data_IF_712547325731
#
_entry.id   IF_712547325731
#
_cell.length_a   1.000
_cell.length_b   1.000
_cell.length_c   1.000
_cell.angle_alpha   90.00
_cell.angle_beta   90.00
_cell.angle_gamma   90.00
#
_symmetry.space_group_name_H-M   'P 1'
#
loop_
_entity.id
_entity.type
_entity.pdbx_description
1 polymer ?
#
# COMPACT_ATOMS: atom_id res chain seq x y z
N UNK A 1 21.94 14.94 -33.94
CA UNK A 1 20.68 14.93 -33.62
C UNK A 1 19.83 13.76 -34.02
N UNK A 2 19.51 12.90 -33.67
CA UNK A 2 19.01 11.87 -33.87
C UNK A 2 17.27 11.61 -34.17
N UNK A 3 17.18 11.32 -35.63
CA UNK A 3 16.05 11.45 -35.86
C UNK A 3 14.80 11.06 -34.79
N UNK A 4 14.13 11.34 -34.55
CA UNK A 4 12.73 11.50 -33.60
C UNK A 4 11.93 11.45 -34.52
N UNK A 5 11.03 10.11 -34.64
CA UNK A 5 10.21 10.26 -35.75
C UNK A 5 9.40 11.41 -35.30
N UNK A 6 8.70 11.93 -36.42
CA UNK A 6 7.64 12.61 -36.37
C UNK A 6 6.68 12.63 -36.11
N UNK A 7 6.03 11.50 -35.77
CA UNK A 7 5.06 10.98 -35.35
C UNK A 7 5.23 11.26 -33.99
N UNK A 8 6.12 10.49 -33.04
CA UNK A 8 6.67 10.65 -31.98
C UNK A 8 5.92 11.80 -30.85
N UNK A 9 6.31 13.50 -31.74
CA UNK A 9 5.74 14.49 -31.04
C UNK A 9 3.77 14.15 -31.12
N UNK A 10 3.49 13.99 -32.27
CA UNK A 10 1.90 14.22 -32.48
C UNK A 10 1.32 12.66 -31.50
N UNK A 11 1.56 11.84 -30.81
CA UNK A 11 0.98 10.80 -29.88
C UNK A 11 0.54 11.27 -29.18
N UNK A 12 -0.69 11.51 -28.53
CA UNK A 12 -1.05 11.49 -26.75
C UNK A 12 -0.96 9.97 -26.27
N UNK A 13 -0.84 8.48 -26.97
CA UNK A 13 -0.09 7.86 -26.16
C UNK A 13 0.79 7.05 -27.15
N UNK A 14 1.60 6.45 -25.63
CA UNK A 14 3.04 5.74 -25.94
C UNK A 14 2.77 4.10 -26.02
N UNK A 15 2.69 3.43 -27.35
CA UNK A 15 2.46 1.71 -27.56
C UNK A 15 3.74 1.51 -27.38
N UNK A 16 4.20 0.73 -26.20
CA UNK A 16 6.04 0.44 -26.44
C UNK A 16 5.95 -1.33 -27.02
N UNK A 17 5.28 -1.96 -27.06
CA UNK A 17 5.53 -2.81 -28.08
C UNK A 17 5.39 -2.37 -29.58
N UNK A 18 4.60 -1.83 -29.86
CA UNK A 18 4.39 -0.97 -31.38
C UNK A 18 5.42 -0.43 -31.55
N UNK A 19 5.80 0.11 -30.98
CA UNK A 19 7.36 0.70 -30.38
C UNK A 19 8.58 -0.03 -31.11
N UNK A 20 9.02 -0.87 -30.10
CA UNK A 20 9.49 -2.04 -30.69
C UNK A 20 9.86 -2.54 -31.88
N UNK A 21 8.23 -2.66 -32.57
CA UNK A 21 8.03 -3.18 -33.59
C UNK A 21 8.57 -2.58 -35.00
N UNK A 22 7.93 -1.15 -34.90
CA UNK A 22 8.13 -0.49 -35.95
C UNK A 22 9.58 0.20 -36.07
N UNK A 23 10.42 0.54 -34.63
CA UNK A 23 11.53 1.30 -34.82
C UNK A 23 12.43 0.79 -33.43
N UNK A 24 12.74 -0.70 -33.92
CA UNK A 24 13.91 -1.14 -32.32
C UNK A 24 14.98 -0.55 -32.07
N UNK A 25 15.29 0.60 -32.91
CA UNK A 25 16.81 1.28 -32.54
C UNK A 25 16.76 2.76 -31.62
N UNK A 26 15.29 3.19 -32.37
CA UNK A 26 14.96 4.13 -31.55
C UNK A 26 14.02 3.86 -29.95
N UNK A 27 13.36 2.66 -30.37
CA UNK A 27 12.82 2.16 -28.96
C UNK A 27 13.77 1.78 -28.05
N UNK A 28 15.01 1.38 -28.13
CA UNK A 28 16.80 0.96 -27.44
C UNK A 28 17.09 2.37 -27.04
N UNK A 29 17.11 3.29 -27.84
CA UNK A 29 18.02 4.73 -26.81
C UNK A 29 16.79 5.26 -26.24
N UNK A 30 15.29 5.41 -26.36
CA UNK A 30 13.92 5.74 -25.21
C UNK A 30 14.49 5.27 -23.92
N UNK A 31 14.55 4.01 -24.10
CA UNK A 31 14.29 3.29 -22.77
C UNK A 31 15.75 3.41 -22.12
N UNK A 32 17.26 3.18 -22.90
CA UNK A 32 18.59 4.01 -22.18
C UNK A 32 18.92 5.24 -21.94
N UNK A 33 18.45 6.21 -23.19
CA UNK A 33 18.97 7.49 -22.71
C UNK A 33 17.45 8.48 -22.56
N UNK A 34 16.78 7.73 -21.78
CA UNK A 34 15.24 8.97 -21.65
C UNK A 34 15.90 10.65 -21.14
N UNK A 35 16.94 10.89 -20.81
CA UNK A 35 17.02 12.52 -20.39
C UNK A 35 16.36 13.13 -21.51
N UNK A 36 17.46 12.80 -22.85
CA UNK A 36 16.94 13.43 -23.77
C UNK A 36 15.49 13.52 -24.49
N UNK A 37 14.20 12.39 -24.20
CA UNK A 37 12.86 12.59 -24.38
C UNK A 37 11.75 13.00 -23.14
N UNK A 38 12.82 13.03 -22.10
CA UNK A 38 12.12 13.60 -20.69
C UNK A 38 10.93 14.41 -21.33
N UNK A 39 11.23 15.58 -21.98
CA UNK A 39 9.72 16.62 -21.89
C UNK A 39 8.46 15.77 -22.71
N UNK A 40 9.18 15.24 -23.82
CA UNK A 40 8.20 14.71 -24.73
C UNK A 40 7.67 13.61 -23.75
N UNK A 41 7.95 12.77 -22.91
CA UNK A 41 7.35 12.00 -22.53
C UNK A 41 6.37 11.90 -21.46
N UNK A 42 6.82 13.20 -20.73
CA UNK A 42 5.99 13.60 -19.45
C UNK A 42 4.67 13.08 -19.25
N UNK A 43 3.70 14.12 -20.22
CA UNK A 43 2.57 14.58 -20.32
C UNK A 43 1.56 13.09 -21.34
N UNK A 44 2.44 12.16 -21.59
CA UNK A 44 2.04 11.08 -22.83
C UNK A 44 1.59 10.09 -21.85
N UNK A 45 0.66 9.25 -22.13
CA UNK A 45 0.24 7.68 -21.36
C UNK A 45 0.99 6.76 -22.23
N UNK A 46 1.82 5.93 -21.40
CA UNK A 46 2.17 4.69 -21.79
C UNK A 46 1.54 3.66 -21.22
N UNK A 47 1.66 2.65 -22.70
CA UNK A 47 0.95 1.58 -22.62
C UNK A 47 1.22 -0.02 -23.24
N UNK A 48 1.16 -1.03 -22.98
CA UNK A 48 1.84 -2.44 -23.48
C UNK A 48 3.54 -2.05 -23.11
N UNK A 49 3.82 -1.92 -21.75
CA UNK A 49 5.24 -1.91 -20.99
C UNK A 49 6.16 -3.42 -21.60
N UNK A 50 6.92 -3.45 -22.18
CA UNK A 50 7.61 -5.19 -21.76
C UNK A 50 8.14 -5.39 -20.93
N UNK A 51 7.62 -6.98 -20.64
CA UNK A 51 8.23 -7.39 -19.48
C UNK A 51 9.80 -7.75 -19.05
N UNK A 52 10.42 -7.31 -20.17
CA UNK A 52 12.08 -7.14 -19.84
C UNK A 52 12.82 -5.64 -19.52
N UNK A 53 11.57 -4.98 -19.19
CA UNK A 53 11.90 -3.57 -18.41
C UNK A 53 11.82 -3.87 -16.88
N UNK A 54 11.13 -5.09 -16.36
CA UNK A 54 10.80 -5.63 -15.01
C UNK A 54 12.42 -5.86 -14.58
N UNK A 55 13.10 -4.78 -13.57
CA UNK A 55 14.55 -5.24 -13.07
C UNK A 55 13.58 -6.29 -11.38
N UNK A 56 14.29 -7.21 -11.13
CA UNK A 56 14.78 -8.72 -10.25
C UNK A 56 15.41 -7.51 -9.23
N UNK A 57 15.87 -6.85 -9.45
CA UNK A 57 16.80 -5.73 -7.87
C UNK A 57 16.61 -4.46 -8.42
N UNK A 58 16.80 -3.56 -7.19
CA UNK A 58 16.74 -2.16 -7.35
C UNK A 58 18.12 -2.16 -8.32
N UNK A 59 17.37 -0.75 -9.09
CA UNK A 59 18.90 -0.05 -9.86
C UNK A 59 19.46 0.25 -9.42
N UNK A 60 21.24 0.03 -9.61
CA UNK A 60 22.88 0.57 -9.63
C UNK A 60 23.20 1.86 -10.54
N UNK A 61 23.96 2.11 -10.55
CA UNK A 61 24.51 3.12 -11.27
C UNK A 61 24.69 3.18 -12.76
N UNK A 62 24.38 1.58 -13.27
CA UNK A 62 24.69 0.83 -15.03
C UNK A 62 23.27 1.71 -15.28
N UNK A 63 22.59 2.03 -14.69
CA UNK A 63 20.59 2.19 -14.89
C UNK A 63 20.53 3.39 -15.29
N UNK A 64 21.39 4.41 -14.43
CA UNK A 64 21.11 5.92 -14.86
C UNK A 64 20.29 6.69 -15.79
N UNK A 65 19.90 7.45 -15.86
CA UNK A 65 18.80 7.85 -17.30
C UNK A 65 17.74 6.21 -17.89
N UNK A 66 17.88 5.51 -17.61
CA UNK A 66 17.46 4.80 -17.91
C UNK A 66 15.71 4.37 -17.49
N UNK A 67 14.63 3.98 -18.56
CA UNK A 67 13.52 3.65 -18.49
C UNK A 67 13.28 2.21 -17.26
N UNK A 68 12.80 2.04 -16.31
CA UNK A 68 12.80 0.71 -15.85
C UNK A 68 11.18 0.57 -15.03
N UNK A 69 10.95 -0.93 -14.96
CA UNK A 69 9.65 -1.32 -14.26
C UNK A 69 10.01 -1.61 -12.92
N UNK A 70 9.67 -1.26 -11.82
CA UNK A 70 9.56 -1.81 -10.31
C UNK A 70 8.64 -2.23 -9.89
N UNK A 71 8.70 -3.65 -8.77
CA UNK A 71 7.47 -3.95 -8.31
C UNK A 71 8.47 -3.61 -6.47
N UNK A 72 7.37 -3.29 -5.77
CA UNK A 72 7.32 -3.26 -4.64
C UNK A 72 6.31 -3.07 -3.56
N UNK A 73 6.18 -2.95 -2.23
CA UNK A 73 5.67 -2.95 -1.75
C UNK A 73 5.80 -1.27 -0.77
N UNK A 74 4.44 -0.14 -0.55
CA UNK A 74 4.85 0.76 -0.15
C UNK A 74 5.23 0.61 1.40
N UNK A 75 6.43 1.37 1.95
CA UNK A 75 6.28 1.15 3.30
C UNK A 75 6.13 2.98 4.01
N UNK A 76 6.22 3.71 2.96
CA UNK A 76 6.24 5.21 3.63
C UNK A 76 5.88 5.84 2.62
N UNK A 77 4.60 6.46 2.88
CA UNK A 77 4.30 7.76 2.22
C UNK A 77 4.72 9.24 2.95
N UNK A 78 5.42 10.37 2.12
CA UNK A 78 5.75 11.50 2.30
C UNK A 78 4.21 12.39 2.49
N UNK A 79 4.25 13.17 2.51
CA UNK A 79 3.32 14.10 2.82
C UNK A 79 3.42 14.97 1.15
N UNK A 80 2.40 16.05 0.25
CA UNK A 80 2.07 15.88 -0.85
C UNK A 80 2.73 17.53 -0.89
N UNK A 81 4.11 18.26 -2.13
CA UNK A 81 4.59 19.13 -1.80
C UNK A 81 4.42 19.88 -3.09
N UNK A 82 4.35 20.73 -3.34
CA UNK A 82 4.23 21.52 -4.70
C UNK A 82 5.70 21.82 -5.26
N UNK A 83 6.05 20.86 -6.69
CA UNK A 83 7.03 21.24 -7.74
C UNK A 83 6.56 22.07 -8.40
N UNK A 84 7.82 22.77 -9.15
CA UNK A 84 8.47 23.49 -10.42
C UNK A 84 7.18 24.95 -10.47
N UNK A 85 7.40 25.32 -8.90
CA UNK A 85 6.78 26.65 -8.11
C UNK A 85 7.62 27.60 -8.91
N UNK A 86 7.12 28.51 -9.94
CA UNK A 86 7.87 29.06 -10.47
C UNK A 86 7.78 30.80 -9.66
N UNK A 87 8.61 32.09 -9.65
CA UNK A 87 9.04 33.03 -9.28
C UNK A 87 8.86 34.14 -10.13
N UNK A 88 7.86 35.10 -10.17
CA UNK A 88 8.11 36.46 -11.39
C UNK A 88 8.48 37.42 -9.78
N UNK A 89 9.45 37.62 -10.38
CA UNK A 89 10.30 39.05 -10.33
C UNK A 89 9.57 40.55 -10.91
N UNK A 90 9.17 41.30 -9.69
CA UNK A 90 8.41 42.71 -10.32
C UNK A 90 9.51 43.81 -9.66
N UNK A 91 9.98 44.61 -10.73
CA UNK A 91 11.21 45.81 -10.78
C UNK A 91 10.22 46.74 -9.24
N UNK A 92 10.33 47.14 -8.34
CA UNK A 92 9.76 48.02 -7.81
C UNK A 92 9.97 49.57 -8.33
N UNK A 93 10.90 49.81 -8.98
CA UNK A 93 11.21 51.12 -9.91
C UNK A 93 10.46 51.39 -10.88
N UNK A 94 10.41 50.49 -11.76
CA UNK A 94 10.06 50.51 -13.44
C UNK A 94 8.95 49.57 -13.63
N UNK A 95 8.61 48.98 -12.57
CA UNK A 95 6.94 48.13 -12.76
C UNK A 95 7.44 47.21 -13.86
N UNK A 96 8.52 46.86 -14.58
CA UNK A 96 8.33 45.13 -15.37
C UNK A 96 8.58 44.52 -14.26
N UNK A 97 7.83 43.20 -15.02
CA UNK A 97 7.90 41.92 -14.18
C UNK A 97 8.20 40.78 -15.81
N UNK A 98 9.27 40.51 -15.78
CA UNK A 98 9.36 39.46 -16.72
C UNK A 98 10.52 38.26 -16.48
N UNK A 99 10.82 38.51 -15.12
CA UNK A 99 12.14 37.11 -14.69
C UNK A 99 11.27 35.85 -14.28
N UNK A 100 10.63 34.82 -14.93
CA UNK A 100 10.35 33.78 -14.02
C UNK A 100 11.60 32.75 -13.95
N UNK A 101 11.39 32.37 -12.51
CA UNK A 101 12.69 31.58 -12.50
C UNK A 101 12.28 30.47 -11.85
N UNK A 102 11.97 29.13 -12.20
CA UNK A 102 11.49 27.96 -11.36
C UNK A 102 11.98 27.59 -9.80
N UNK A 103 11.92 27.88 -8.86
CA UNK A 103 12.68 27.70 -7.44
C UNK A 103 13.16 26.77 -7.40
N UNK A 104 14.67 26.43 -8.38
CA UNK A 104 15.33 26.01 -7.79
C UNK A 104 16.48 26.46 -6.67
N UNK A 105 16.80 26.34 -5.44
CA UNK A 105 17.62 26.85 -4.17
C UNK A 105 19.07 26.77 -5.02
N UNK A 106 19.38 27.35 -5.97
CA UNK A 106 20.84 27.36 -6.62
C UNK A 106 20.91 28.84 -6.27
N UNK A 107 22.22 28.99 -5.54
CA UNK A 107 22.94 30.50 -4.92
C UNK A 107 21.36 31.04 -6.04
N UNK A 108 21.67 32.46 -5.13
CA UNK A 108 20.96 33.76 -5.80
C UNK A 108 22.16 34.57 -6.84
N UNK A 109 22.29 34.12 -7.85
CA UNK A 109 23.00 35.10 -8.70
C UNK A 109 22.21 36.39 -8.49
N UNK A 110 23.26 37.69 -8.32
CA UNK A 110 22.66 39.21 -8.21
C UNK A 110 21.69 39.21 -9.88
N UNK A 111 20.25 39.42 -9.65
CA UNK A 111 19.80 39.79 -10.72
C UNK A 111 19.57 41.40 -10.97
N UNK A 112 19.93 41.65 -11.93
CA UNK A 112 19.58 43.08 -12.33
C UNK A 112 18.18 43.49 -13.23
N UNK A 113 17.36 44.09 -12.94
CA UNK A 113 16.42 44.79 -14.13
C UNK A 113 17.13 44.89 -15.16
N UNK A 114 16.43 44.46 -16.40
CA UNK A 114 16.91 44.62 -17.47
C UNK A 114 16.32 46.06 -18.46
N UNK A 115 15.58 46.50 -17.92
CA UNK A 115 14.88 47.57 -17.98
C UNK A 115 15.56 49.30 -17.43
N UNK A 116 16.06 49.08 -16.17
CA UNK A 116 16.37 50.17 -15.37
C UNK A 116 18.27 49.71 -14.74
N UNK A 117 18.19 48.53 -14.91
CA UNK A 117 19.96 48.24 -14.29
C UNK A 117 19.75 48.26 -12.59
N UNK A 118 18.83 48.12 -12.20
CA UNK A 118 18.25 48.19 -10.71
C UNK A 118 18.33 46.61 -9.84
N UNK A 119 18.74 46.36 -8.93
CA UNK A 119 18.77 45.30 -8.22
C UNK A 119 17.65 45.06 -7.15
N UNK A 120 16.50 45.93 -7.20
CA UNK A 120 15.80 45.93 -6.24
C UNK A 120 13.98 45.32 -6.92
N UNK A 121 13.29 44.03 -6.19
CA UNK A 121 12.58 43.09 -6.68
C UNK A 121 11.66 42.91 -5.85
N UNK A 122 10.17 43.23 -6.21
CA UNK A 122 9.49 42.01 -5.38
C UNK A 122 9.19 40.88 -6.10
N UNK A 123 9.61 39.55 -5.63
CA UNK A 123 9.31 38.61 -5.27
C UNK A 123 7.36 37.79 -5.13
N UNK A 124 6.72 37.59 -6.37
CA UNK A 124 5.30 36.93 -6.44
C UNK A 124 5.62 35.67 -7.10
N UNK A 125 4.94 34.86 -6.18
CA UNK A 125 5.16 32.95 -6.89
C UNK A 125 3.90 32.70 -7.69
N UNK A 126 4.07 32.15 -8.44
CA UNK A 126 3.43 31.97 -9.93
C UNK A 126 3.17 30.58 -9.41
N UNK A 127 2.28 30.20 -9.52
CA UNK A 127 1.74 28.62 -9.86
C UNK A 127 0.99 28.09 -10.83
N UNK A 128 1.28 29.03 -11.66
CA UNK A 128 0.74 28.10 -13.37
C UNK A 128 1.07 26.70 -13.65
N UNK A 129 2.23 26.45 -13.28
CA UNK A 129 3.02 25.47 -13.91
C UNK A 129 3.72 24.72 -12.63
N UNK A 130 3.32 24.99 -11.41
CA UNK A 130 3.14 24.27 -10.17
C UNK A 130 2.31 22.96 -10.41
N UNK A 131 3.13 21.42 -10.14
CA UNK A 131 2.53 19.98 -9.90
C UNK A 131 2.57 19.32 -8.75
N UNK A 132 1.48 18.95 -8.39
CA UNK A 132 1.66 18.10 -7.02
C UNK A 132 2.38 16.81 -6.88
N UNK A 133 3.11 16.70 -5.99
CA UNK A 133 4.54 16.09 -6.31
C UNK A 133 4.50 15.16 -4.64
N UNK A 134 4.62 13.93 -4.88
CA UNK A 134 4.67 13.00 -3.41
C UNK A 134 6.30 11.86 -3.14
N UNK A 135 6.61 11.59 -2.46
CA UNK A 135 7.63 10.82 -2.34
C UNK A 135 7.04 9.92 -1.55
N UNK A 136 7.06 8.04 -1.82
CA UNK A 136 7.62 7.57 -1.25
C UNK A 136 8.25 6.51 -1.67
N UNK A 137 8.15 5.37 -0.55
CA UNK A 137 9.21 4.77 -0.46
C UNK A 137 8.72 3.12 -0.52
N UNK A 138 9.08 2.36 -1.49
CA UNK A 138 8.85 0.99 -1.90
C UNK A 138 10.57 0.04 -1.44
N UNK A 139 9.72 -1.08 -0.95
CA UNK A 139 10.47 -2.57 -0.65
C UNK A 139 10.15 -3.52 -1.80
N UNK A 140 11.71 -3.93 -2.33
CA UNK A 140 11.45 -5.24 -2.92
C UNK A 140 10.74 -6.47 -2.45
N UNK A 141 9.85 -6.63 -3.79
CA UNK A 141 9.03 -8.35 -3.02
C UNK A 141 9.75 -9.08 -3.30
N UNK A 142 10.79 -9.61 -4.13
CA UNK A 142 11.42 -10.63 -4.71
C UNK A 142 12.66 -11.27 -3.75
N UNK A 143 12.90 -10.32 -2.17
CA UNK A 143 14.02 -11.40 -1.74
C UNK A 143 14.03 -11.53 -0.16
N UNK A 144 12.66 -12.06 0.69
CA UNK A 144 12.90 -12.31 1.84
C UNK A 144 14.09 -12.90 2.72
N UNK A 145 15.03 -12.78 2.31
CA UNK A 145 16.67 -13.08 2.59
C UNK A 145 17.57 -12.10 2.94
N UNK A 146 17.44 -11.26 2.04
CA UNK A 146 18.69 -10.10 1.66
C UNK A 146 17.61 -8.78 2.64
N UNK A 147 18.56 -8.55 3.73
CA UNK A 147 18.39 -7.25 3.70
C UNK A 147 17.70 -6.66 3.15
N UNK A 148 16.33 -5.97 3.32
CA UNK A 148 16.04 -5.25 2.07
C UNK A 148 16.05 -3.87 1.82
N UNK A 149 16.61 -3.74 0.51
CA UNK A 149 16.65 -2.76 -0.07
C UNK A 149 15.77 -1.95 -0.37
N UNK A 150 15.98 -0.17 -0.07
CA UNK A 150 14.50 0.27 0.07
C UNK A 150 15.09 1.52 -1.30
N UNK A 151 13.91 1.96 -2.11
CA UNK A 151 14.37 3.45 -2.86
C UNK A 151 13.42 4.18 -2.97
N UNK A 152 13.80 5.30 -2.82
CA UNK A 152 12.47 6.74 -2.64
C UNK A 152 12.16 6.61 -4.33
N UNK A 153 10.88 6.95 -4.44
CA UNK A 153 9.99 7.36 -6.24
C UNK A 153 9.26 8.18 -5.66
N UNK A 154 9.38 9.25 -6.91
CA UNK A 154 8.79 10.60 -7.20
C UNK A 154 7.73 10.77 -7.72
N UNK A 155 6.31 10.71 -7.25
CA UNK A 155 5.33 10.82 -7.88
C UNK A 155 4.84 12.48 -8.29
N UNK A 156 4.46 12.39 -9.35
CA UNK A 156 4.52 13.32 -9.49
C UNK A 156 2.83 14.12 -10.76
N UNK A 157 1.90 14.88 -10.50
CA UNK A 157 1.24 14.85 -10.80
C UNK A 157 0.01 14.59 -10.59
N UNK A 158 -1.73 14.24 -11.30
CA UNK A 158 -2.73 13.20 -10.73
C UNK A 158 -2.79 12.07 -9.80
N UNK A 159 -1.67 11.10 -10.02
CA UNK A 159 -1.27 10.16 -9.16
C UNK A 159 -0.51 10.64 -7.58
N UNK A 160 -0.29 11.77 -7.29
CA UNK A 160 -0.14 12.50 -5.89
C UNK A 160 -0.70 12.01 -5.14
N UNK A 161 -0.98 11.82 -3.89
CA UNK A 161 -2.24 11.59 -2.85
C UNK A 161 -2.83 9.95 -2.93
N UNK A 162 -2.52 9.43 -4.03
CA UNK A 162 -3.58 8.24 -3.92
C UNK A 162 -3.48 7.28 -3.85
N UNK A 163 -1.75 6.95 -3.41
CA UNK A 163 -1.58 5.51 -2.89
C UNK A 163 -1.76 5.47 -0.90
N UNK A 164 -1.35 4.18 -0.34
CA UNK A 164 -1.55 3.91 0.68
C UNK A 164 -0.58 3.13 1.31
N UNK A 165 -0.02 3.06 2.06
CA UNK A 165 1.59 2.43 3.05
C UNK A 165 0.73 0.87 2.58
N UNK A 166 1.28 -0.29 2.62
CA UNK A 166 1.43 -1.46 2.26
C UNK A 166 0.66 -2.20 0.70
N UNK A 167 0.19 -1.48 -0.23
CA UNK A 167 0.34 -1.49 -1.29
C UNK A 167 1.15 -2.13 -1.68
N UNK A 168 0.84 -2.93 -2.68
CA UNK A 168 1.48 -3.48 -3.74
C UNK A 168 1.29 -3.00 -5.27
N UNK A 169 2.59 -2.24 -5.58
CA UNK A 169 2.72 -1.10 -6.50
C UNK A 169 3.55 -1.64 -7.43
N UNK A 170 3.33 -1.45 -9.12
CA UNK A 170 4.59 -1.65 -10.20
C UNK A 170 4.76 -0.38 -10.89
N UNK A 171 5.41 0.16 -11.14
CA UNK A 171 6.02 1.62 -11.30
C UNK A 171 7.06 1.80 -12.37
N UNK A 172 6.62 2.26 -13.38
CA UNK A 172 7.20 2.47 -14.81
C UNK A 172 7.89 3.65 -14.21
N UNK A 173 9.08 3.85 -14.12
CA UNK A 173 9.85 5.28 -14.05
C UNK A 173 11.28 5.39 -14.46
N UNK A 174 11.53 6.38 -14.14
CA UNK A 174 13.13 6.93 -14.79
C UNK A 174 14.27 6.53 -13.54
N UNK A 175 15.61 6.14 -13.89
CA UNK A 175 16.23 6.18 -12.72
C UNK A 175 17.02 7.63 -12.43
N UNK A 176 16.58 8.58 -11.77
CA UNK A 176 17.80 9.58 -11.75
C UNK A 176 18.29 9.97 -9.90
N UNK A 177 19.52 10.92 -9.82
CA UNK A 177 20.17 11.05 -8.96
C UNK A 177 19.78 12.56 -8.26
N UNK A 178 19.85 12.49 -7.40
CA UNK A 178 18.89 13.19 -6.27
C UNK A 178 20.60 13.96 -5.78
N UNK A 179 20.93 14.59 -6.06
CA UNK A 179 22.04 15.64 -5.09
C UNK A 179 21.56 16.04 -3.58
N UNK A 180 22.34 15.51 -2.51
CA UNK A 180 21.93 16.29 -1.47
C UNK A 180 22.88 17.74 -1.51
N UNK A 181 22.34 18.84 -0.66
CA UNK A 181 22.88 20.29 -0.39
C UNK A 181 24.22 20.17 0.17
N UNK A 182 24.73 20.65 -0.89
CA UNK A 182 26.79 20.28 0.20
C UNK A 182 26.84 21.42 0.83
N UNK A 183 26.73 20.48 2.34
CA UNK A 183 27.65 21.24 3.38
C UNK A 183 29.41 21.50 3.63
N UNK A 184 29.64 22.76 3.59
CA UNK A 184 31.25 22.46 3.97
C UNK A 184 31.61 21.16 4.72
N UNK A 185 32.77 20.60 4.21
CA UNK A 185 33.16 19.10 4.53
C UNK A 185 32.60 18.18 4.61
N UNK A 186 31.40 17.96 3.99
CA UNK A 186 30.69 16.73 4.33
C UNK A 186 31.22 16.21 2.80
N UNK A 187 31.12 14.92 2.48
CA UNK A 187 31.21 14.04 1.27
C UNK A 187 30.00 14.40 0.16
N UNK A 188 30.43 14.74 -1.02
CA UNK A 188 28.91 14.48 -1.86
C UNK A 188 28.45 12.84 -2.43
N UNK A 189 27.50 12.94 -1.31
CA UNK A 189 27.39 11.02 -2.07
C UNK A 189 25.64 11.12 -2.80
N UNK A 190 25.45 11.47 -3.90
CA UNK A 190 24.31 11.13 -4.57
C UNK A 190 23.29 10.09 -4.37
N UNK A 191 22.35 10.35 -4.27
CA UNK A 191 21.34 9.45 -3.94
C UNK A 191 20.33 8.92 -5.57
N UNK A 192 20.35 7.49 -5.09
CA UNK A 192 19.50 7.01 -6.18
C UNK A 192 18.08 7.10 -6.01
N UNK A 193 16.94 7.68 -6.33
CA UNK A 193 15.99 7.63 -6.70
C UNK A 193 15.12 7.41 -7.96
N UNK A 194 14.21 6.94 -7.79
CA UNK A 194 12.93 6.84 -8.98
C UNK A 194 12.38 7.87 -9.50
N UNK A 195 12.26 8.15 -10.68
CA UNK A 195 10.83 9.47 -11.17
C UNK A 195 9.70 8.78 -11.65
N UNK A 196 8.77 8.58 -11.09
CA UNK A 196 7.37 7.54 -11.90
C UNK A 196 6.84 8.73 -12.65
N UNK A 197 6.70 7.77 -14.07
CA UNK A 197 5.84 8.46 -15.10
C UNK A 197 4.45 7.57 -15.24
N UNK A 198 4.46 5.85 -14.62
CA UNK A 198 3.10 5.42 -14.52
C UNK A 198 2.98 4.42 -13.12
N UNK A 199 2.05 4.38 -12.20
CA UNK A 199 1.86 3.80 -11.06
C UNK A 199 0.65 3.04 -11.48
N UNK A 200 0.92 1.56 -11.24
CA UNK A 200 -0.16 0.49 -11.02
C UNK A 200 -0.57 -0.34 -10.38
N UNK A 201 -1.43 -0.44 -9.39
CA UNK A 201 -1.64 -1.28 -8.56
C UNK A 201 -1.80 -2.89 -8.92
N UNK A 202 -0.60 -3.54 -7.93
CA UNK A 202 -0.85 -5.13 -8.64
C UNK A 202 -1.63 -6.03 -7.95
N UNK A 203 -2.80 -5.15 -6.72
CA UNK A 203 -3.83 -6.03 -6.47
C UNK A 203 -5.54 -5.73 -7.41
N UNK A 204 -4.85 -4.62 -8.22
CA UNK A 204 -6.69 -4.68 -8.47
C UNK A 204 -6.06 -5.73 -9.78
N UNK A 205 -7.30 -6.63 -9.36
CA UNK A 205 -7.85 -7.71 -9.90
C UNK A 205 -8.66 -6.89 -10.98
N UNK A 206 -8.54 -6.24 -12.35
CA UNK A 206 -9.46 -5.66 -13.49
C UNK A 206 -11.02 -6.55 -12.73
N UNK A 207 -12.16 -5.99 -12.59
CA UNK A 207 -13.37 -6.47 -12.53
C UNK A 207 -13.82 -7.83 -13.23
N UNK A 208 -13.47 -9.14 -12.88
CA UNK A 208 -13.24 -10.28 -13.71
C UNK A 208 -14.46 -10.22 -14.38
N UNK A 209 -14.66 -10.11 -15.73
CA UNK A 209 -15.96 -10.02 -16.18
C UNK A 209 -16.31 -11.54 -16.23
N UNK A 210 -17.10 -12.02 -15.20
CA UNK A 210 -17.08 -13.54 -15.32
C UNK A 210 -18.16 -13.86 -16.14
N UNK A 211 -17.63 -14.47 -17.36
CA UNK A 211 -18.65 -14.94 -18.19
C UNK A 211 -19.02 -16.45 -17.58
N UNK A 212 -20.40 -16.47 -17.31
CA UNK A 212 -20.86 -17.61 -16.65
C UNK A 212 -21.81 -17.46 -15.82
N UNK A 213 -22.05 -16.41 -15.55
CA UNK A 213 -22.69 -15.57 -13.81
C UNK A 213 -24.47 -16.28 -14.42
N UNK A 214 -25.01 -16.34 -15.50
CA UNK A 214 -26.05 -16.74 -15.42
C UNK A 214 -26.00 -18.14 -15.13
N UNK A 215 -25.57 -18.91 -16.04
CA UNK A 215 -26.03 -20.35 -15.29
C UNK A 215 -25.52 -20.96 -13.71
N UNK A 216 -25.15 -19.51 -12.70
CA UNK A 216 -24.66 -19.77 -11.48
C UNK A 216 -26.86 -18.87 -11.37
N UNK A 217 -27.47 -18.43 -11.71
CA UNK A 217 -28.71 -18.29 -11.52
C UNK A 217 -29.47 -19.12 -11.89
N UNK A 218 -29.45 -20.04 -12.59
CA UNK A 218 -30.77 -21.09 -12.86
C UNK A 218 -30.29 -22.13 -11.47
N UNK A 219 -29.49 -22.68 -10.91
CA UNK A 219 -29.10 -23.65 -9.47
C UNK A 219 -30.16 -23.32 -8.41
N UNK A 220 -30.20 -24.32 -7.91
CA UNK A 220 -30.89 -24.30 -6.30
C UNK A 220 -29.88 -23.36 -5.77
N UNK A 221 -30.08 -22.75 -4.47
CA UNK A 221 -29.15 -22.13 -3.19
C UNK A 221 -28.47 -22.65 -2.36
N UNK A 222 -28.98 -23.99 -2.35
CA UNK A 222 -28.18 -25.13 -1.82
C UNK A 222 -26.44 -25.52 -2.76
N UNK A 223 -27.24 -26.04 -3.50
CA UNK A 223 -26.04 -26.38 -4.86
C UNK A 223 -25.32 -25.68 -4.83
N UNK A 224 -25.53 -23.90 -5.12
CA UNK A 224 -24.67 -22.77 -4.94
C UNK A 224 -23.75 -23.00 -3.34
N UNK A 225 -24.41 -23.48 -2.82
CA UNK A 225 -23.79 -22.81 -1.50
C UNK A 225 -22.57 -24.09 -1.18
N UNK A 226 -22.91 -24.99 -1.41
CA UNK A 226 -21.80 -26.57 -1.17
C UNK A 226 -21.04 -26.19 -2.62
N UNK A 227 -21.00 -25.76 -3.59
CA UNK A 227 -20.20 -25.46 -4.44
C UNK A 227 -19.12 -24.58 -4.16
N UNK A 228 -19.61 -23.54 -3.75
CA UNK A 228 -18.77 -22.24 -3.18
C UNK A 228 -18.05 -22.79 -1.66
N UNK A 229 -18.65 -23.86 -0.84
CA UNK A 229 -17.97 -24.14 -0.03
C UNK A 229 -16.74 -25.24 -0.29
N UNK A 230 -17.00 -26.13 -1.22
CA UNK A 230 -15.67 -26.97 -1.89
C UNK A 230 -15.05 -26.42 -2.55
N UNK A 231 -15.25 -24.95 -3.69
CA UNK A 231 -14.11 -24.30 -4.10
C UNK A 231 -13.63 -23.74 -3.20
N UNK A 232 -13.91 -23.04 -1.95
CA UNK A 232 -13.20 -22.15 -0.90
C UNK A 232 -12.18 -23.44 -0.12
N UNK A 233 -10.98 -22.94 -0.19
CA UNK A 233 -9.59 -23.37 0.34
C UNK A 233 -10.16 -25.22 -0.36
N UNK A 234 -9.50 -24.86 -1.49
CA UNK A 234 -9.01 -26.62 -1.92
C UNK A 234 -8.11 -27.41 -1.57
N UNK A 235 -6.96 -26.63 -0.67
CA UNK A 235 -6.22 -27.34 -0.02
C UNK A 235 -6.26 -27.86 1.37
N UNK A 236 -7.53 -27.42 1.91
CA UNK A 236 -8.07 -28.36 2.85
C UNK A 236 -8.78 -29.13 2.74
N UNK A 237 -9.13 -29.91 3.10
CA UNK A 237 -10.03 -31.16 2.62
C UNK A 237 -11.15 -31.26 3.91
N UNK A 238 -12.21 -31.34 3.89
CA UNK A 238 -13.21 -31.13 5.04
C UNK A 238 -13.55 -29.97 5.80
N UNK A 239 -14.24 -30.11 7.03
CA UNK A 239 -14.53 -28.69 7.83
C UNK A 239 -15.27 -28.15 7.00
N UNK A 240 -16.31 -28.08 6.66
CA UNK A 240 -17.25 -27.58 5.53
C UNK A 240 -17.65 -26.96 6.31
N UNK A 241 -18.52 -26.93 7.78
CA UNK A 241 -18.83 -25.41 8.88
C UNK A 241 -17.88 -24.42 8.98
N UNK A 242 -16.66 -24.79 8.89
CA UNK A 242 -15.46 -23.78 9.59
C UNK A 242 -15.32 -22.62 7.76
N UNK A 243 -15.32 -23.48 6.95
CA UNK A 243 -15.75 -22.75 5.54
C UNK A 243 -16.15 -22.09 5.35
N UNK A 244 -17.40 -22.49 5.47
CA UNK A 244 -18.87 -21.84 5.56
C UNK A 244 -18.46 -20.66 6.72
N UNK A 245 -18.51 -20.65 7.79
CA UNK A 245 -17.89 -19.49 8.52
C UNK A 245 -17.50 -18.58 8.40
N UNK A 246 -15.97 -19.03 7.80
CA UNK A 246 -15.29 -18.04 7.16
C UNK A 246 -15.89 -17.16 6.15
N UNK A 247 -16.00 -17.86 5.31
CA UNK A 247 -16.50 -17.59 3.97
C UNK A 247 -18.01 -16.41 4.40
N UNK A 248 -18.68 -16.82 5.38
CA UNK A 248 -19.46 -15.08 5.80
C UNK A 248 -18.88 -14.52 6.07
N UNK A 249 -17.79 -14.28 7.25
CA UNK A 249 -17.07 -13.45 7.39
C UNK A 249 -16.40 -12.73 6.38
N UNK A 250 -16.22 -13.39 5.13
CA UNK A 250 -15.04 -12.41 4.19
C UNK A 250 -16.59 -11.90 3.26
N UNK A 251 -17.55 -12.47 3.34
CA UNK A 251 -18.53 -11.82 2.60
C UNK A 251 -19.16 -10.59 3.34
N UNK A 252 -19.63 -11.00 4.37
CA UNK A 252 -20.11 -10.08 5.04
C UNK A 252 -21.53 -9.58 4.77
N UNK A 253 -22.09 -8.62 6.12
CA UNK A 253 -23.87 -8.24 6.20
C UNK A 253 -23.62 -7.45 4.89
N UNK A 254 -24.44 -7.87 3.81
CA UNK A 254 -25.22 -6.25 2.98
C UNK A 254 -25.83 -5.00 3.80
N UNK A 255 -25.16 -4.09 4.26
CA UNK A 255 -25.87 -3.11 5.13
C UNK A 255 -26.38 -2.83 4.37
N UNK A 256 -27.86 -2.60 5.11
CA UNK A 256 -29.08 -1.86 4.86
C UNK A 256 -29.14 -0.41 6.05
N UNK A 257 -28.63 -0.67 6.92
CA UNK A 257 -28.78 0.36 8.03
C UNK A 257 -26.94 0.67 8.35
N UNK A 258 -26.96 1.89 8.69
CA UNK A 258 -25.39 2.49 9.32
C UNK A 258 -25.53 2.28 10.73
N UNK A 259 -26.33 1.96 11.79
CA UNK A 259 -26.05 2.04 13.16
C UNK A 259 -25.88 0.01 13.58
N UNK A 260 -26.56 -0.77 12.90
CA UNK A 260 -25.95 -1.76 13.25
C UNK A 260 -24.79 -2.64 12.51
N UNK A 261 -23.89 -3.30 13.55
CA UNK A 261 -22.68 -4.46 13.61
C UNK A 261 -22.94 -5.03 12.50
N UNK A 262 -21.72 -4.96 11.07
CA UNK A 262 -22.21 -5.55 10.11
C UNK A 262 -21.05 -6.81 9.70
N UNK A 263 -20.01 -6.27 10.77
CA UNK A 263 -18.96 -7.44 10.68
C UNK A 263 -18.78 -9.30 11.42
N UNK A 264 -18.80 -9.94 11.05
CA UNK A 264 -18.59 -11.02 12.27
C UNK A 264 -17.32 -11.42 12.14
N UNK A 265 -16.89 -11.91 13.11
CA UNK A 265 -15.91 -12.09 14.59
C UNK A 265 -16.10 -13.81 14.19
N UNK A 266 -14.66 -14.33 13.35
CA UNK A 266 -14.31 -15.86 14.13
C UNK A 266 -13.30 -16.13 15.15
N UNK A 267 -13.38 -16.91 16.14
CA UNK A 267 -12.32 -17.85 16.61
C UNK A 267 -12.10 -19.44 16.00
N UNK A 268 -11.22 -19.45 15.80
CA UNK A 268 -10.82 -20.64 15.57
C UNK A 268 -9.78 -21.15 16.79
N UNK A 269 -10.81 -22.34 17.63
CA UNK A 269 -9.93 -22.98 18.67
C UNK A 269 -9.22 -24.39 18.04
N UNK A 270 -8.25 -24.57 18.76
CA UNK A 270 -7.82 -26.10 18.82
C UNK A 270 -6.47 -26.85 18.95
N UNK A 271 -6.32 -27.99 19.08
CA UNK A 271 -4.80 -28.30 19.18
C UNK A 271 -3.59 -27.87 18.17
N UNK A 272 -2.81 -28.02 18.41
CA UNK A 272 -1.48 -27.54 17.58
C UNK A 272 -1.64 -28.63 15.85
N UNK A 273 -1.73 -27.96 14.87
CA UNK A 273 -1.19 -28.90 13.79
C UNK A 273 -2.60 -29.49 13.38
N UNK A 274 -3.75 -28.36 13.74
CA UNK A 274 -4.93 -28.97 12.75
C UNK A 274 -5.31 -28.04 11.92
N UNK A 275 -3.73 -27.02 11.44
CA UNK A 275 -3.99 -26.51 10.21
C UNK A 275 -5.01 -24.57 10.36
N UNK A 276 -4.85 -24.25 11.67
CA UNK A 276 -5.87 -22.77 11.64
C UNK A 276 -4.84 -22.00 10.80
N UNK A 277 -3.86 -21.78 11.11
CA UNK A 277 -2.62 -21.03 10.28
C UNK A 277 -2.69 -20.76 8.96
N UNK A 278 -3.21 -22.47 8.11
CA UNK A 278 -2.82 -21.95 6.67
C UNK A 278 -4.37 -21.84 6.31
N UNK A 279 -5.41 -21.76 7.26
CA UNK A 279 -6.83 -20.87 7.12
C UNK A 279 -6.86 -19.53 6.93
N UNK A 280 -6.14 -19.12 8.01
CA UNK A 280 -5.74 -17.68 7.98
C UNK A 280 -5.03 -17.35 6.76
N UNK A 281 -3.98 -17.72 6.04
CA UNK A 281 -2.96 -17.27 4.89
C UNK A 281 -3.90 -17.51 4.27
N UNK A 282 -4.90 -18.68 4.05
CA UNK A 282 -5.64 -18.82 2.44
C UNK A 282 -7.00 -17.32 2.37
N UNK A 283 -7.00 -17.02 3.70
CA UNK A 283 -8.00 -15.94 3.92
C UNK A 283 -7.56 -14.83 3.61
N UNK A 284 -6.41 -14.80 3.93
CA UNK A 284 -5.22 -13.44 3.78
C UNK A 284 -5.24 -13.51 1.91
N UNK A 285 -4.69 -14.61 1.57
CA UNK A 285 -4.90 -14.34 0.14
C UNK A 285 -6.04 -13.86 -0.69
N UNK A 286 -7.01 -14.08 -0.43
CA UNK A 286 -8.39 -13.92 -1.23
C UNK A 286 -9.16 -12.76 -0.74
N UNK A 287 -9.05 -11.68 0.30
CA UNK A 287 -9.70 -10.65 0.15
C UNK A 287 -8.41 -9.59 0.82
N UNK A 288 -8.94 -8.17 0.86
CA UNK A 288 -8.08 -7.23 1.90
C UNK A 288 -8.06 -7.52 3.35
N UNK A 289 -6.83 -7.70 3.72
CA UNK A 289 -6.45 -8.57 5.10
C UNK A 289 -5.14 -8.23 5.53
N UNK A 290 -4.71 -7.98 6.67
CA UNK A 290 -3.87 -7.87 7.41
C UNK A 290 -3.19 -9.02 8.34
N UNK A 291 -2.61 -9.78 8.07
CA UNK A 291 -1.98 -11.05 8.82
C UNK A 291 -1.20 -10.67 10.08
N UNK A 292 -1.59 -10.85 11.62
CA UNK A 292 -0.54 -11.15 12.15
C UNK A 292 -0.20 -11.65 13.10
N UNK A 293 1.10 -12.01 14.06
CA UNK A 293 1.08 -13.27 14.68
C UNK A 293 0.71 -12.70 16.00
N UNK A 294 0.14 -12.86 17.39
CA UNK A 294 0.28 -13.02 18.31
C UNK A 294 1.77 -12.53 19.30
N UNK A 295 2.60 -13.19 18.61
CA UNK A 295 4.18 -13.66 19.82
C UNK A 295 4.86 -12.38 19.14
N UNK A 296 4.84 -11.94 18.09
CA UNK A 296 5.90 -10.66 17.89
C UNK A 296 4.76 -9.48 17.71
N UNK A 297 3.23 -9.10 17.53
CA UNK A 297 2.50 -8.00 18.40
C UNK A 297 2.19 -7.84 19.19
N UNK A 298 2.63 -6.50 19.78
CA UNK A 298 2.18 -5.37 20.67
C UNK A 298 1.13 -4.65 20.32
N UNK A 299 0.65 -4.24 21.86
CA UNK A 299 -0.75 -2.81 21.52
C UNK A 299 -0.53 -2.00 20.63
N UNK A 300 1.16 -1.39 20.46
CA UNK A 300 1.01 0.01 19.48
C UNK A 300 0.65 -0.91 18.09
N UNK A 301 1.74 -1.90 17.53
CA UNK A 301 1.19 -2.83 16.22
C UNK A 301 0.09 -3.27 15.91
N UNK A 302 -0.80 -3.28 17.07
CA UNK A 302 -2.53 -3.71 16.95
C UNK A 302 -3.14 -2.78 16.57
N UNK A 303 -3.06 -1.62 17.46
CA UNK A 303 -3.88 -0.67 17.69
C UNK A 303 -3.07 0.48 16.91
N UNK A 304 -2.62 1.80 17.05
CA UNK A 304 -1.97 2.73 17.04
C UNK A 304 -0.40 3.20 17.74
N UNK A 305 0.56 3.61 16.81
CA UNK A 305 1.66 4.49 17.27
C UNK A 305 1.84 5.61 17.27
N UNK A 306 2.24 6.80 18.47
CA UNK A 306 2.61 7.40 17.92
C UNK A 306 4.52 7.92 17.69
N UNK A 307 4.91 8.17 16.45
CA UNK A 307 6.25 8.34 15.63
C UNK A 307 6.77 9.49 15.74
N UNK A 308 7.63 10.11 16.20
CA UNK A 308 8.45 11.78 15.64
C UNK A 308 9.07 11.28 14.46
N UNK A 309 8.57 12.15 13.85
CA UNK A 309 9.00 12.77 12.45
C UNK A 309 9.74 14.03 12.01
N UNK A 310 10.94 13.85 12.76
CA UNK A 310 11.84 15.54 13.08
C UNK A 310 11.06 16.14 14.01
N UNK A 311 10.45 17.20 14.16
CA UNK A 311 10.06 18.26 15.41
C UNK A 311 8.12 17.70 15.46
N UNK A 312 7.45 17.28 14.64
CA UNK A 312 6.09 17.01 14.87
C UNK A 312 5.63 15.30 15.09
N UNK A 313 4.98 15.27 15.57
CA UNK A 313 4.41 13.96 16.27
C UNK A 313 3.55 13.70 15.62
N UNK A 314 3.54 12.35 14.87
CA UNK A 314 2.55 11.54 13.85
C UNK A 314 2.02 10.19 14.27
N UNK A 315 0.57 9.93 14.30
CA UNK A 315 -0.10 8.58 14.57
C UNK A 315 0.39 7.33 13.45
N UNK A 316 0.95 6.49 13.42
CA UNK A 316 1.21 5.41 12.69
C UNK A 316 0.14 4.24 13.32
N UNK A 317 -0.90 3.99 11.93
CA UNK A 317 -1.77 3.21 11.97
C UNK A 317 -1.00 1.67 11.83
N UNK A 318 -1.82 0.65 13.24
CA UNK A 318 -1.49 -0.49 13.06
C UNK A 318 -2.16 -1.48 12.63
N UNK A 319 -2.47 -2.81 12.97
CA UNK A 319 -3.30 -3.63 12.43
C UNK A 319 -4.08 -3.19 11.92
N UNK A 320 -4.86 -3.15 13.02
CA UNK A 320 -6.59 -2.97 12.85
C UNK A 320 -6.95 -1.91 12.08
N UNK A 321 -6.25 -0.72 11.71
CA UNK A 321 -6.86 0.26 11.16
C UNK A 321 -6.76 -0.12 9.95
N UNK A 322 -5.47 -0.44 9.37
CA UNK A 322 -5.00 -0.98 8.45
C UNK A 322 -5.96 -2.09 7.29
N UNK A 323 -6.41 -2.79 8.56
CA UNK A 323 -7.68 -3.82 7.92
C UNK A 323 -8.87 -2.79 7.82
N UNK A 324 -9.47 -2.11 7.90
CA UNK A 324 -10.56 -1.38 7.26
C UNK A 324 -11.28 -1.80 6.21
N UNK A 325 -12.44 -2.09 6.73
CA UNK A 325 -13.66 -2.65 5.76
C UNK A 325 -12.85 -4.32 4.99
N UNK A 326 -12.16 -4.36 5.93
CA UNK A 326 -11.57 -6.05 5.25
C UNK A 326 -11.41 -7.42 6.91
N UNK A 327 -10.23 -7.96 6.32
CA UNK A 327 -10.23 -8.78 7.72
C UNK A 327 -8.57 -8.35 8.37
N UNK A 328 -9.03 -8.69 9.49
CA UNK A 328 -7.55 -9.19 10.71
C UNK A 328 -7.37 -10.47 11.04
N UNK A 329 -6.24 -10.69 10.27
CA UNK A 329 -6.17 -12.61 10.69
C UNK A 329 -5.13 -12.32 11.60
N UNK A 330 -5.49 -13.22 13.34
CA UNK A 330 -4.49 -13.10 14.20
C UNK A 330 -3.88 -14.34 14.34
N UNK A 331 -2.84 -14.95 14.32
CA UNK A 331 -2.57 -16.04 14.34
C UNK A 331 -1.81 -16.22 15.84
N UNK A 332 -2.24 -17.33 16.73
CA UNK A 332 -1.60 -17.28 17.83
C UNK A 332 -2.31 -15.86 18.76
N UNK A 333 -3.28 -16.18 19.16
CA UNK A 333 -4.34 -15.49 19.77
C UNK A 333 -3.88 -15.81 21.17
N UNK A 334 -3.87 -16.96 21.60
CA UNK A 334 -2.86 -17.31 22.83
C UNK A 334 -2.00 -16.58 23.42
N UNK A 335 -0.87 -16.18 22.67
CA UNK A 335 0.46 -15.42 22.96
C UNK A 335 0.03 -14.29 23.09
N UNK A 336 -1.23 -13.58 22.91
CA UNK A 336 -1.24 -12.07 22.98
C UNK A 336 -1.33 -11.92 24.38
N UNK A 337 -0.88 -10.89 25.52
CA UNK A 337 -1.01 -10.75 26.35
C UNK A 337 -2.31 -9.58 27.12
N UNK A 338 -3.11 -9.79 27.98
CA UNK A 338 -4.24 -9.21 28.17
C UNK A 338 -5.05 -7.95 27.84
N UNK A 339 -3.26 -7.24 28.11
CA UNK A 339 -3.52 -5.67 27.48
C UNK A 339 -3.93 -5.18 26.35
N UNK A 340 -3.09 -6.09 25.86
CA UNK A 340 -3.35 -6.01 24.12
C UNK A 340 -4.17 -6.05 23.93
N UNK A 341 -4.73 -7.24 24.30
CA UNK A 341 -6.12 -7.37 24.27
C UNK A 341 -7.56 -6.13 23.93
N UNK A 342 -7.40 -5.18 25.14
CA UNK A 342 -8.22 -3.95 25.48
C UNK A 342 -8.27 -3.02 24.01
N UNK A 343 -7.51 -3.13 22.98
CA UNK A 343 -7.77 -2.53 21.99
C UNK A 343 -9.00 -3.15 21.12
N UNK A 344 -8.53 -4.52 20.95
CA UNK A 344 -9.60 -5.61 20.43
C UNK A 344 -11.07 -5.37 20.95
N UNK A 345 -11.22 -5.00 22.19
CA UNK A 345 -12.67 -4.97 22.35
C UNK A 345 -12.93 -3.75 21.97
N UNK A 346 -12.16 -2.56 22.19
CA UNK A 346 -13.06 -1.27 21.59
C UNK A 346 -13.50 -1.35 20.02
N UNK A 347 -12.47 -1.81 19.28
CA UNK A 347 -12.39 -2.18 17.56
C UNK A 347 -13.78 -2.73 16.97
N UNK A 348 -14.08 -4.18 18.25
CA UNK A 348 -14.97 -5.56 17.71
C UNK A 348 -16.45 -5.04 18.53
N UNK A 349 -16.44 -3.91 19.34
CA UNK A 349 -17.76 -3.38 19.62
C UNK A 349 -17.81 -1.91 18.84
N UNK A 350 -17.22 -1.02 18.80
CA UNK A 350 -17.58 0.27 18.49
C UNK A 350 -17.20 0.13 16.83
N UNK A 351 -16.07 -0.48 16.32
CA UNK A 351 -15.35 -0.92 15.24
C UNK A 351 -14.81 0.91 15.14
N UNK A 352 -14.18 1.14 15.73
CA UNK A 352 -13.02 2.61 15.69
C UNK A 352 -12.61 2.48 17.00
N UNK A 353 -11.57 3.09 16.82
CA UNK A 353 -10.49 3.26 17.86
C UNK A 353 -10.20 4.65 18.40
N UNK A 354 -10.54 5.22 19.71
CA UNK A 354 -9.66 6.20 20.33
C UNK A 354 -8.72 6.11 21.22
N UNK A 355 -7.78 7.71 20.34
CA UNK A 355 -6.25 7.14 20.81
C UNK A 355 -5.77 8.71 20.83
N UNK A 356 -5.49 9.03 22.24
CA UNK A 356 -4.84 9.83 22.94
C UNK A 356 -3.72 9.93 23.29
N UNK A 357 -2.56 9.79 22.19
CA UNK A 357 -1.14 9.67 22.52
C UNK A 357 -0.43 11.11 22.09
N UNK A 358 0.95 11.72 22.76
CA UNK A 358 1.63 12.40 22.19
C UNK A 358 0.81 14.20 21.91
N UNK A 359 -0.30 14.34 22.81
CA UNK A 359 -0.47 15.74 22.42
C UNK A 359 -1.77 15.05 21.29
N UNK A 360 -2.29 14.27 20.32
CA UNK A 360 -2.81 14.07 19.09
C UNK A 360 -3.82 12.90 20.21
N UNK A 361 -5.33 13.93 20.04
CA UNK A 361 -6.10 13.80 20.13
C UNK A 361 -7.12 13.13 18.92
N UNK A 362 -7.51 11.65 18.51
CA UNK A 362 -8.16 11.44 17.21
C UNK A 362 -8.98 10.11 17.64
N UNK A 363 -9.81 9.86 16.39
CA UNK A 363 -10.88 8.73 16.74
C UNK A 363 -10.99 8.42 15.25
N UNK A 364 -9.69 7.26 15.20
CA UNK A 364 -9.66 6.31 14.02
C UNK A 364 -11.33 5.17 13.70
N UNK A 365 -11.11 5.27 12.50
CA UNK A 365 -11.93 3.95 12.00
C UNK A 365 -11.61 2.68 11.78
N UNK A 366 -11.86 1.52 12.09
CA UNK A 366 -11.18 0.18 12.40
C UNK A 366 -12.46 -1.07 11.81
N UNK A 367 -13.22 -0.94 11.16
CA UNK A 367 -14.29 -1.54 10.32
C UNK A 367 -13.98 -3.14 9.94
N UNK A 368 -13.01 -3.47 10.40
CA UNK A 368 -12.23 -4.84 10.54
C UNK A 368 -13.11 -5.72 10.69
N UNK A 369 -13.27 -7.33 10.21
CA UNK A 369 -13.70 -8.37 10.94
C UNK A 369 -12.39 -9.19 11.42
N UNK A 370 -12.46 -9.81 13.05
CA UNK A 370 -11.21 -9.95 13.24
C UNK A 370 -11.84 -11.93 12.78
N UNK A 371 -10.27 -12.06 13.01
CA UNK A 371 -10.37 -14.18 12.67
C UNK A 371 -8.99 -14.58 13.31
N UNK A 372 -9.56 -15.39 14.46
CA UNK A 372 -8.43 -15.58 15.38
C UNK A 372 -8.00 -16.82 15.33
N UNK A 373 -6.92 -17.14 15.48
CA UNK A 373 -6.68 -18.70 15.93
C UNK A 373 -6.20 -18.93 17.54
N UNK A 374 -6.82 -19.34 18.11
CA UNK A 374 -6.18 -19.86 19.39
C UNK A 374 -5.65 -21.17 19.48
N UNK A 375 -4.67 -21.43 19.63
CA UNK A 375 -3.73 -23.31 20.31
C UNK A 375 -4.21 -23.45 21.85
N UNK A 376 -5.02 -24.72 21.72
CA UNK A 376 -5.16 -25.21 23.23
C UNK A 376 -4.24 -26.63 23.33
N UNK A 377 -3.44 -26.64 24.58
CA UNK A 377 -3.23 -28.12 24.37
C UNK A 377 -4.05 -29.05 24.52
N UNK A 378 -5.03 -29.15 25.40
CA UNK A 378 -6.03 -29.92 25.72
C UNK A 378 -7.19 -29.10 26.03
N UNK A 379 -8.20 -30.13 25.59
CA UNK A 379 -9.55 -28.92 26.21
C UNK A 379 -10.67 -29.65 26.91
N UNK A 380 -10.36 -29.12 28.54
CA UNK A 380 -11.34 -29.92 29.49
C UNK A 380 -13.12 -30.41 29.45
N UNK A 381 -13.62 -30.79 28.93
CA UNK A 381 -15.13 -31.31 29.36
C UNK A 381 -16.06 -30.47 30.27
N UNK A 382 -15.15 -30.75 31.56
CA UNK A 382 -15.70 -30.36 32.70
C UNK A 382 -15.30 -28.62 33.46
N UNK A 383 -14.70 -28.31 32.46
CA UNK A 383 -14.23 -26.78 32.32
C UNK A 383 -15.03 -25.64 31.83
N UNK A 384 -15.49 -24.31 31.85
CA UNK A 384 -16.16 -23.79 31.10
C UNK A 384 -15.22 -23.21 30.07
N UNK A 385 -15.56 -23.03 29.24
CA UNK A 385 -14.90 -22.04 27.82
C UNK A 385 -14.19 -21.11 28.15
N UNK A 386 -14.99 -20.41 28.84
CA UNK A 386 -13.61 -19.21 30.19
C UNK A 386 -12.36 -19.58 30.34
N UNK A 387 -12.62 -20.43 31.14
CA UNK A 387 -11.49 -21.17 31.70
C UNK A 387 -10.78 -21.97 30.97
N UNK A 388 -10.67 -22.72 30.09
CA UNK A 388 -10.25 -22.95 29.23
C UNK A 388 -9.58 -22.57 28.36
N UNK A 389 -10.20 -21.51 27.81
CA UNK A 389 -9.33 -20.29 26.70
C UNK A 389 -8.57 -19.57 27.70
N UNK A 390 -8.87 -19.47 29.28
CA UNK A 390 -8.08 -18.25 29.73
C UNK A 390 -8.20 -16.79 29.47
N UNK A 391 -9.40 -16.65 28.54
CA UNK A 391 -10.13 -15.86 28.09
C UNK A 391 -10.98 -14.88 28.67
N UNK A 392 -11.18 -13.38 28.65
CA UNK A 392 -12.15 -13.09 29.87
C UNK A 392 -13.13 -13.03 29.04
N UNK A 393 -14.76 -13.52 30.06
CA UNK A 393 -15.76 -13.31 29.09
C UNK A 393 -16.51 -12.06 28.27
N UNK A 394 -15.95 -10.61 28.76
CA UNK A 394 -16.23 -9.76 27.70
C UNK A 394 -15.47 -10.11 26.09
N UNK A 395 -14.61 -10.62 25.96
CA UNK A 395 -13.84 -11.09 24.58
C UNK A 395 -14.52 -12.01 24.10
N UNK A 396 -14.51 -13.26 24.68
CA UNK A 396 -15.20 -14.33 24.35
C UNK A 396 -16.91 -14.31 23.51
N UNK A 397 -17.46 -13.43 24.08
CA UNK A 397 -18.68 -12.70 23.63
C UNK A 397 -19.15 -11.75 22.64
N UNK A 398 -17.69 -11.37 22.03
CA UNK A 398 -17.16 -10.84 20.77
C UNK A 398 -17.20 -11.48 19.80
N UNK A 399 -16.96 -12.66 20.03
CA UNK A 399 -16.87 -13.27 18.66
C UNK A 399 -17.94 -13.97 18.71
N UNK A 400 -18.72 -13.74 17.13
CA UNK A 400 -20.23 -14.64 16.17
C UNK A 400 -19.76 -16.27 16.62
N UNK A 401 -18.64 -16.40 16.09
CA UNK A 401 -18.76 -17.67 15.75
C UNK A 401 -17.41 -18.38 16.27
N UNK A 402 -17.49 -19.67 16.80
CA UNK A 402 -16.53 -20.36 17.91
C UNK A 402 -16.32 -21.46 17.35
N UNK A 403 -15.14 -22.03 16.22
CA UNK A 403 -15.32 -23.89 15.91
C UNK A 403 -14.00 -23.81 16.70
N UNK A 404 -14.66 -24.88 17.45
CA UNK A 404 -13.60 -26.50 17.91
C UNK A 404 -12.86 -27.20 16.76
N UNK A 405 -11.75 -27.22 16.49
CA UNK A 405 -11.15 -27.71 15.71
C UNK A 405 -10.01 -28.95 16.87
N UNK A 406 -11.16 -30.03 17.40
CA UNK A 406 -10.34 -31.26 18.06
C UNK A 406 -9.86 -32.22 17.39
N UNK A 407 -8.70 -32.75 17.53
CA UNK A 407 -8.47 -33.85 16.87
C UNK A 407 -9.11 -35.11 17.85
N UNK A 408 -9.56 -36.21 17.12
CA UNK A 408 -9.93 -37.19 17.79
C UNK A 408 -8.71 -38.08 18.02
N UNK A 409 -8.03 -37.75 19.77
CA UNK A 409 -6.78 -38.51 20.13
C UNK A 409 -7.73 -39.53 21.05
N UNK A 410 -8.40 -40.61 20.31
CA UNK A 410 -9.56 -41.79 20.84
C UNK A 410 -10.14 -42.52 19.71
N UNK A 411 -9.79 -42.65 18.95
CA UNK A 411 -10.23 -43.85 18.71
C UNK A 411 -8.92 -45.06 17.50
N UNK A 412 -8.48 -45.53 18.49
CA UNK A 412 -7.64 -47.04 17.71
C UNK A 412 -8.94 -47.53 16.77
N UNK A 413 -8.27 -48.09 15.65
CA UNK A 413 -8.73 -48.70 14.16
C UNK A 413 -8.85 -50.02 14.88
#
# INVERSE_FOLDING_TARGET
>A
MMDVPSDFYSYAEINMLQLCHKHPIFAHNFVQNNHLFYEAMVDKKIKNVPPSLLLKRFPRCDKINHLVLLRGTIIKVNPILLKDVEQSYRCLYCDHSEIVKSANYKKKKKIVCERCGKDNFRIDEVFTKAKNCQAIRIQDIGNPQTMSDTIEILITGEQAGKFLPGENIEVLGIVRLKWPLLKINEKLSPVIYLQSHSIRRTEKTEPLKFEGLDDFVGVEHFDKQRFLIKTFMNEIVGCENVKLGILLSVIGKRGKDKETRNNSHVLLVGTPGTGKSHFLKSVAHLAHSVSINGVGTSEAGLTTCAVKQGKEWLLEAGALILADNGLCCIDSFDALPLYDKRGLLEVMEQQTLSVAKAGLVSTLNARCSVIAAYNISYYDTTKSICDNLKITSPLISRFDLIFFLMKSTGMTV
#
